data_IF_814855689663
#
_entry.id   IF_814855689663
#
_cell.length_a   1.000
_cell.length_b   1.000
_cell.length_c   1.000
_cell.angle_alpha   90.00
_cell.angle_beta   90.00
_cell.angle_gamma   90.00
#
_symmetry.space_group_name_H-M   'P 1'
#
loop_
_entity.id
_entity.type
_entity.pdbx_description
1 polymer ?
#
# COMPACT_ATOMS: atom_id res chain seq x y z
N UNK A 1 16.95 -39.01 -25.79
CA UNK A 1 16.31 -37.76 -25.26
C UNK A 1 16.20 -36.91 -26.45
N UNK A 2 14.87 -36.49 -26.60
CA UNK A 2 15.53 -35.12 -27.80
C UNK A 2 16.09 -34.04 -27.00
N UNK A 3 17.09 -34.30 -27.34
CA UNK A 3 17.63 -32.62 -26.66
C UNK A 3 17.72 -31.81 -27.67
N UNK A 4 17.03 -30.37 -27.44
CA UNK A 4 16.58 -29.55 -27.74
C UNK A 4 17.66 -28.40 -28.76
N UNK A 5 17.97 -28.53 -29.97
CA UNK A 5 18.37 -27.14 -30.62
C UNK A 5 19.08 -26.07 -29.50
N UNK A 6 19.63 -25.85 -29.80
CA UNK A 6 20.53 -24.37 -29.15
C UNK A 6 19.61 -23.43 -29.39
N UNK A 7 18.88 -23.59 -30.32
CA UNK A 7 18.29 -22.13 -30.59
C UNK A 7 16.39 -22.41 -29.90
N UNK A 8 16.47 -23.53 -29.61
CA UNK A 8 14.86 -24.01 -28.87
C UNK A 8 15.15 -23.33 -27.59
N UNK A 9 16.45 -24.03 -27.07
CA UNK A 9 17.08 -23.62 -26.19
C UNK A 9 16.36 -22.31 -25.35
N UNK A 10 17.05 -21.56 -26.24
CA UNK A 10 17.40 -19.94 -26.09
C UNK A 10 16.01 -19.33 -26.32
N UNK A 11 15.14 -19.47 -26.98
CA UNK A 11 13.56 -18.96 -27.16
C UNK A 11 13.00 -19.69 -25.68
N UNK A 12 13.39 -20.80 -25.05
CA UNK A 12 12.56 -21.60 -23.86
C UNK A 12 13.03 -20.55 -22.43
N UNK A 13 14.77 -20.70 -22.67
CA UNK A 13 14.43 -19.97 -21.58
C UNK A 13 14.33 -17.95 -21.80
N UNK A 14 14.25 -17.94 -22.99
CA UNK A 14 13.36 -16.28 -23.12
C UNK A 14 12.16 -16.50 -22.83
N UNK A 15 11.02 -17.47 -23.14
CA UNK A 15 9.98 -17.58 -22.80
C UNK A 15 9.51 -17.51 -21.14
N UNK A 16 10.41 -18.59 -20.89
CA UNK A 16 10.50 -18.26 -19.11
C UNK A 16 10.96 -17.25 -18.51
N UNK A 17 11.67 -16.47 -18.78
CA UNK A 17 12.45 -15.36 -18.24
C UNK A 17 11.15 -14.03 -18.01
N UNK A 18 10.80 -14.04 -19.52
CA UNK A 18 9.64 -13.33 -19.81
C UNK A 18 8.35 -13.35 -18.88
N UNK A 19 8.03 -14.68 -18.34
CA UNK A 19 6.92 -14.97 -17.55
C UNK A 19 7.21 -14.74 -16.05
N UNK A 20 8.81 -15.02 -15.76
CA UNK A 20 9.24 -14.38 -14.34
C UNK A 20 9.11 -12.95 -14.32
N UNK A 21 9.40 -12.08 -15.08
CA UNK A 21 9.66 -10.95 -14.99
C UNK A 21 7.86 -10.23 -15.39
N UNK A 22 7.31 -10.81 -15.46
CA UNK A 22 5.81 -10.47 -15.70
C UNK A 22 5.08 -10.46 -14.44
N UNK A 23 5.99 -11.67 -13.89
CA UNK A 23 4.81 -12.59 -12.52
C UNK A 23 5.81 -11.50 -11.53
N UNK A 24 6.91 -11.21 -11.61
CA UNK A 24 7.47 -10.48 -10.39
C UNK A 24 6.73 -8.31 -10.51
N UNK A 25 6.68 -8.29 -11.66
CA UNK A 25 6.10 -6.87 -12.14
C UNK A 25 4.96 -6.50 -11.54
N UNK A 26 4.13 -7.61 -11.50
CA UNK A 26 2.63 -7.59 -10.70
C UNK A 26 2.43 -8.18 -9.47
N UNK A 27 3.44 -8.78 -9.08
CA UNK A 27 3.48 -8.91 -7.61
C UNK A 27 4.14 -7.99 -6.89
N UNK A 28 4.62 -6.95 -7.30
CA UNK A 28 5.52 -5.85 -7.30
C UNK A 28 4.33 -5.14 -6.91
N UNK A 29 3.56 -4.44 -7.99
CA UNK A 29 2.57 -3.80 -8.11
C UNK A 29 1.46 -3.91 -7.05
N UNK A 30 1.20 -5.13 -7.19
CA UNK A 30 -0.03 -5.75 -5.76
C UNK A 30 0.60 -5.10 -4.61
N UNK A 31 1.91 -5.27 -3.96
CA UNK A 31 2.53 -5.20 -3.09
C UNK A 31 1.71 -3.88 -2.46
N UNK A 32 2.93 -3.17 -3.42
CA UNK A 32 2.59 -1.59 -3.65
C UNK A 32 1.09 -0.97 -3.33
N UNK A 33 0.76 -1.72 -3.99
CA UNK A 33 -0.84 -1.19 -4.04
C UNK A 33 -1.98 -1.43 -2.48
N UNK A 34 -1.63 -2.34 -2.39
CA UNK A 34 -1.76 -3.02 -0.68
C UNK A 34 -1.32 -2.09 0.56
N UNK A 35 -0.12 -2.17 0.81
CA UNK A 35 0.69 -0.81 1.12
C UNK A 35 -0.07 0.28 1.21
N UNK A 36 0.08 0.56 -0.33
CA UNK A 36 -0.95 2.15 -0.10
C UNK A 36 -2.16 2.43 0.33
N UNK A 37 -2.47 1.04 0.24
CA UNK A 37 -4.50 0.64 0.33
C UNK A 37 -4.37 1.03 1.95
N UNK A 38 -3.98 0.34 3.13
CA UNK A 38 -3.17 0.20 3.89
C UNK A 38 -3.33 1.61 4.78
N UNK A 39 -2.32 2.07 3.99
CA UNK A 39 -1.52 3.69 4.77
C UNK A 39 -2.97 4.15 4.66
N UNK A 40 -3.55 4.51 3.53
CA UNK A 40 -4.54 5.27 3.02
C UNK A 40 -5.72 4.71 3.77
N UNK A 41 -5.92 3.92 4.44
CA UNK A 41 -7.06 3.18 5.18
C UNK A 41 -7.03 3.87 6.94
N UNK A 42 -5.66 3.64 7.39
CA UNK A 42 -5.53 4.07 8.58
C UNK A 42 -5.89 5.37 8.61
N UNK A 43 -4.57 6.35 7.34
CA UNK A 43 -5.19 7.31 7.89
C UNK A 43 -6.52 8.34 7.57
N UNK A 44 -7.15 7.48 7.01
CA UNK A 44 -8.73 7.93 7.00
C UNK A 44 -9.47 7.61 8.25
N UNK A 45 -8.97 6.81 8.87
CA UNK A 45 -9.80 6.18 10.13
C UNK A 45 -9.41 6.90 11.21
N UNK A 46 -8.16 7.04 11.56
CA UNK A 46 -7.69 8.35 12.25
C UNK A 46 -8.62 9.86 12.33
N UNK A 47 -8.50 10.42 11.03
CA UNK A 47 -9.29 11.53 10.84
C UNK A 47 -10.60 11.23 10.91
N UNK A 48 -11.37 10.35 10.64
CA UNK A 48 -12.59 10.12 10.99
C UNK A 48 -12.56 10.17 12.72
N UNK A 49 -12.05 8.98 13.46
CA UNK A 49 -11.90 8.83 14.79
C UNK A 49 -11.86 10.16 15.31
N UNK A 50 -10.94 11.29 14.56
CA UNK A 50 -10.56 12.63 15.56
C UNK A 50 -11.12 13.35 15.36
N UNK A 51 -12.20 13.29 14.14
CA UNK A 51 -13.53 13.80 14.15
C UNK A 51 -15.07 13.58 15.06
N UNK A 52 -15.06 12.53 15.22
CA UNK A 52 -15.98 11.57 16.32
C UNK A 52 -15.48 12.75 18.19
N UNK A 53 -14.31 12.18 18.37
CA UNK A 53 -13.47 12.81 19.26
C UNK A 53 -13.74 14.46 19.76
N UNK A 54 -13.87 15.75 18.31
CA UNK A 54 -13.79 16.81 18.48
C UNK A 54 -15.40 16.89 18.99
N UNK A 55 -16.24 16.12 18.37
CA UNK A 55 -17.52 16.10 18.48
C UNK A 55 -18.12 15.87 19.70
N UNK A 56 -17.50 14.82 20.56
CA UNK A 56 -17.85 14.41 21.89
C UNK A 56 -16.27 15.20 23.13
N UNK A 57 -16.29 16.17 22.79
CA UNK A 57 -15.88 17.63 23.55
C UNK A 57 -14.00 17.19 23.83
N UNK A 58 -13.21 16.06 23.06
CA UNK A 58 -11.95 15.82 23.61
C UNK A 58 -10.99 17.11 22.85
N UNK A 59 -10.23 17.50 24.14
CA UNK A 59 -9.38 18.17 23.69
C UNK A 59 -8.22 18.16 22.39
N UNK A 60 -7.49 19.37 21.68
CA UNK A 60 -6.76 18.88 20.50
C UNK A 60 -5.79 17.65 20.95
N UNK A 61 -4.89 18.00 21.78
CA UNK A 61 -3.83 17.43 22.50
C UNK A 61 -4.31 16.01 22.72
N UNK A 62 -5.29 15.55 23.41
CA UNK A 62 -5.74 14.42 23.53
C UNK A 62 -5.79 13.38 22.54
N UNK A 63 -6.13 14.47 21.24
CA UNK A 63 -6.77 13.27 19.95
C UNK A 63 -5.33 13.15 19.03
N UNK A 64 -4.66 14.45 19.48
CA UNK A 64 -2.87 14.13 19.28
C UNK A 64 -2.47 12.70 19.34
N UNK A 65 -2.87 13.08 20.95
CA UNK A 65 -1.94 11.47 21.75
C UNK A 65 -2.61 10.37 21.15
N UNK A 66 -3.82 10.32 21.00
CA UNK A 66 -4.63 8.98 20.75
C UNK A 66 -4.34 8.43 19.37
N UNK A 67 -4.98 9.52 18.63
CA UNK A 67 -4.65 9.65 16.84
C UNK A 67 -3.84 9.55 16.09
N UNK A 68 -2.26 9.77 16.90
CA UNK A 68 -0.83 10.86 16.17
C UNK A 68 -1.46 11.50 15.33
N UNK A 69 -2.35 12.42 14.83
CA UNK A 69 -2.65 13.44 13.98
C UNK A 69 -2.41 14.42 15.21
N UNK A 70 -1.46 15.66 13.97
CA UNK A 70 -0.84 16.62 13.96
C UNK A 70 -2.12 17.68 14.83
N UNK A 71 -1.93 18.83 15.64
CA UNK A 71 -2.72 19.92 15.46
C UNK A 71 -3.55 20.24 14.77
N UNK A 72 -2.42 20.96 13.81
CA UNK A 72 -3.01 21.36 12.30
C UNK A 72 -3.86 20.97 11.48
N UNK A 73 -3.27 18.96 11.46
CA UNK A 73 -4.48 18.26 10.98
C UNK A 73 -5.88 17.91 11.72
N UNK A 74 -5.47 18.30 12.61
CA UNK A 74 -6.93 18.25 13.68
C UNK A 74 -7.85 19.34 13.41
N UNK A 75 -7.20 20.49 13.26
CA UNK A 75 -7.72 22.09 12.87
C UNK A 75 -8.68 22.43 11.67
N UNK A 76 -8.22 21.78 11.00
CA UNK A 76 -8.98 20.83 9.53
C UNK A 76 -9.62 20.91 9.63
N UNK A 77 -10.32 19.83 10.64
CA UNK A 77 -11.51 18.72 10.30
C UNK A 77 -12.24 19.80 11.32
N UNK A 78 -12.92 20.37 10.53
CA UNK A 78 -14.61 21.35 10.65
C UNK A 78 -15.47 20.11 10.26
#
# INVERSE_FOLDING_TARGET
MANLSPAEQMAYISSLDRKRDYNNTIAFAKKEAMAKGEAKGERKKALETARKMLGKGFSKEDILEITGLRIEEIEHLK
#
